data_IF_506187058562
#
_entry.id   IF_506187058562
#
_cell.length_a   1.000
_cell.length_b   1.000
_cell.length_c   1.000
_cell.angle_alpha   90.00
_cell.angle_beta   90.00
_cell.angle_gamma   90.00
#
_symmetry.space_group_name_H-M   'P 1'
#
loop_
_entity.id
_entity.type
_entity.pdbx_description
1 polymer ?
#
# COMPACT_ATOMS: atom_id res chain seq x y z
N UNK A 1 -13.84 41.13 -78.22
CA UNK A 1 -14.69 40.76 -76.67
C UNK A 1 -13.39 39.27 -75.65
N UNK A 2 -12.71 40.53 -75.00
CA UNK A 2 -13.38 41.12 -73.68
C UNK A 2 -14.39 39.98 -73.01
N UNK A 3 -13.87 39.19 -71.68
CA UNK A 3 -14.41 38.46 -71.06
C UNK A 3 -13.53 37.47 -69.65
N UNK A 4 -13.57 38.47 -69.14
CA UNK A 4 -12.77 37.84 -67.63
C UNK A 4 -13.46 36.69 -67.29
N UNK A 5 -12.46 35.92 -66.61
CA UNK A 5 -12.83 34.63 -65.81
C UNK A 5 -12.97 35.21 -64.07
N UNK A 6 -13.89 34.77 -63.79
CA UNK A 6 -14.55 35.03 -62.13
C UNK A 6 -13.76 34.00 -60.97
N UNK A 7 -13.54 35.14 -59.75
CA UNK A 7 -12.60 34.96 -59.03
C UNK A 7 -12.63 33.44 -58.18
N UNK A 8 -11.60 33.29 -57.36
CA UNK A 8 -10.82 31.57 -56.68
C UNK A 8 -11.50 32.55 -55.06
N UNK A 9 -12.28 31.64 -54.39
CA UNK A 9 -12.70 32.24 -53.14
C UNK A 9 -11.74 31.91 -52.61
N UNK A 10 -11.48 32.85 -51.00
CA UNK A 10 -10.20 32.77 -50.59
C UNK A 10 -10.00 31.91 -49.04
N UNK A 11 -9.20 30.85 -49.06
CA UNK A 11 -9.03 29.82 -48.29
C UNK A 11 -8.28 30.61 -46.86
N UNK A 12 -9.20 31.03 -45.56
CA UNK A 12 -8.72 31.31 -44.58
C UNK A 12 -7.68 30.49 -43.99
N UNK A 13 -6.82 31.58 -43.95
CA UNK A 13 -5.53 30.60 -42.50
C UNK A 13 -6.48 29.72 -41.59
N UNK A 14 -6.58 28.83 -41.22
CA UNK A 14 -6.88 28.28 -39.99
C UNK A 14 -5.30 27.73 -39.11
N UNK A 15 -5.24 28.59 -38.15
CA UNK A 15 -4.57 28.43 -37.31
C UNK A 15 -4.17 26.90 -36.44
N UNK A 16 -2.87 26.96 -36.62
CA UNK A 16 -2.46 25.19 -36.63
C UNK A 16 -2.35 24.81 -35.27
N UNK A 17 -2.90 25.80 -33.81
CA UNK A 17 -2.98 24.86 -32.74
C UNK A 17 -4.56 25.78 -31.73
N UNK A 18 -5.06 25.29 -31.16
CA UNK A 18 -6.06 25.98 -30.17
C UNK A 18 -5.34 27.06 -29.42
N UNK A 19 -6.48 28.34 -29.09
CA UNK A 19 -5.39 29.74 -28.97
C UNK A 19 -5.91 29.35 -26.98
N UNK A 20 -5.82 28.02 -26.27
CA UNK A 20 -6.69 27.86 -24.90
C UNK A 20 -4.98 27.97 -24.58
N UNK A 21 -4.62 28.66 -23.64
CA UNK A 21 -3.77 28.62 -22.56
C UNK A 21 -3.26 27.61 -21.17
N UNK A 22 -2.40 26.92 -21.23
CA UNK A 22 -2.16 25.97 -20.18
C UNK A 22 -1.36 26.34 -19.22
N UNK A 23 -1.53 27.02 -18.26
CA UNK A 23 -0.75 28.11 -17.17
C UNK A 23 0.02 26.95 -16.08
N UNK A 24 -0.52 25.60 -16.25
CA UNK A 24 0.59 24.67 -15.45
C UNK A 24 1.92 23.66 -16.45
N UNK A 25 1.54 24.14 -17.71
CA UNK A 25 2.65 23.70 -19.24
C UNK A 25 3.09 25.24 -19.52
N UNK A 26 2.83 26.19 -19.44
CA UNK A 26 3.50 27.28 -20.08
C UNK A 26 3.43 27.69 -21.52
N UNK A 27 2.33 26.86 -22.52
CA UNK A 27 2.15 26.80 -23.66
C UNK A 27 0.76 26.36 -24.06
N UNK A 28 0.39 26.82 -25.25
CA UNK A 28 -1.20 26.82 -25.94
C UNK A 28 -1.23 25.37 -26.24
N UNK A 29 -2.62 24.96 -26.27
CA UNK A 29 -3.26 23.77 -26.38
C UNK A 29 -2.75 23.31 -27.59
N UNK A 30 -2.28 21.92 -27.73
CA UNK A 30 -1.68 21.69 -28.92
C UNK A 30 -2.58 21.01 -29.64
N UNK A 31 -4.01 20.75 -29.20
CA UNK A 31 -4.98 20.34 -30.49
C UNK A 31 -4.94 21.09 -31.29
N UNK A 32 -5.78 20.65 -32.47
CA UNK A 32 -6.37 21.17 -33.36
C UNK A 32 -8.08 22.32 -33.27
N UNK A 33 -8.08 23.53 -33.58
CA UNK A 33 -9.09 24.40 -33.28
C UNK A 33 -10.38 23.67 -34.25
N UNK A 34 -11.23 23.61 -33.73
CA UNK A 34 -12.38 23.32 -34.81
C UNK A 34 -12.63 24.22 -35.67
N UNK A 35 -13.42 23.75 -36.84
CA UNK A 35 -13.56 24.74 -37.70
C UNK A 35 -14.29 25.81 -37.87
N UNK A 36 -15.35 26.21 -36.49
CA UNK A 36 -15.52 27.44 -36.37
C UNK A 36 -15.37 28.22 -35.19
N UNK A 37 -14.05 27.02 -34.56
CA UNK A 37 -13.98 27.98 -33.17
C UNK A 37 -12.36 28.05 -33.12
N UNK A 38 -11.84 29.29 -32.75
CA UNK A 38 -10.41 29.24 -32.46
C UNK A 38 -9.76 28.33 -31.18
N UNK A 39 -10.99 27.10 -30.40
CA UNK A 39 -10.42 26.46 -30.08
C UNK A 39 -10.87 25.10 -30.24
N UNK A 40 -9.79 23.91 -29.22
CA UNK A 40 -10.33 22.71 -30.15
C UNK A 40 -11.56 22.34 -28.94
N UNK A 41 -11.93 20.68 -29.07
CA UNK A 41 -13.71 20.33 -28.61
C UNK A 41 -13.45 20.39 -26.97
N UNK A 42 -12.18 20.76 -26.19
CA UNK A 42 -11.96 20.79 -24.91
C UNK A 42 -12.25 21.77 -24.07
N UNK A 43 -11.94 22.76 -25.28
CA UNK A 43 -11.85 24.05 -24.80
C UNK A 43 -12.56 25.28 -25.83
N UNK A 44 -13.70 24.44 -26.48
CA UNK A 44 -14.35 25.48 -26.79
C UNK A 44 -15.26 26.02 -25.31
N UNK A 45 -16.12 27.25 -25.90
CA UNK A 45 -16.59 27.74 -25.01
C UNK A 45 -17.68 27.26 -24.63
N UNK A 46 -17.53 26.66 -23.21
CA UNK A 46 -18.54 25.48 -22.72
C UNK A 46 -19.95 26.53 -22.62
N UNK A 47 -20.96 25.21 -23.50
CA UNK A 47 -22.20 25.48 -23.41
C UNK A 47 -22.76 26.20 -21.87
N UNK A 48 -23.45 26.71 -21.51
CA UNK A 48 -24.07 27.67 -20.08
C UNK A 48 -25.39 26.73 -19.71
N UNK A 49 -25.44 25.57 -20.22
CA UNK A 49 -25.83 24.40 -20.08
C UNK A 49 -25.27 23.70 -18.65
N UNK A 50 -26.29 23.00 -17.67
CA UNK A 50 -26.01 22.56 -16.33
C UNK A 50 -25.21 21.51 -16.62
N UNK A 51 -24.10 21.41 -16.15
CA UNK A 51 -22.99 20.23 -15.87
C UNK A 51 -23.23 19.88 -14.42
N UNK A 52 -23.22 18.00 -14.19
CA UNK A 52 -23.29 17.76 -12.81
C UNK A 52 -22.34 16.70 -12.76
N UNK A 53 -21.46 16.45 -11.88
CA UNK A 53 -20.64 15.30 -11.70
C UNK A 53 -21.63 13.72 -12.25
N UNK A 54 -20.17 13.04 -12.63
CA UNK A 54 -20.75 11.73 -12.47
C UNK A 54 -21.46 11.28 -11.54
N UNK A 55 -22.42 10.37 -11.75
CA UNK A 55 -23.22 9.70 -10.32
C UNK A 55 -21.91 8.43 -10.01
N UNK A 56 -21.28 7.76 -11.53
CA UNK A 56 -20.37 6.52 -11.77
C UNK A 56 -19.14 6.59 -11.21
N UNK A 57 -19.00 8.27 -11.40
CA UNK A 57 -17.44 8.35 -11.45
C UNK A 57 -17.60 10.40 -10.99
N UNK A 58 -17.48 10.68 -10.03
CA UNK A 58 -17.33 11.81 -9.30
C UNK A 58 -16.23 13.09 -9.98
N UNK A 59 -15.13 12.15 -9.83
CA UNK A 59 -13.65 12.80 -10.57
C UNK A 59 -14.22 13.50 -12.03
N UNK A 60 -15.02 13.72 -12.62
CA UNK A 60 -15.14 14.12 -13.80
C UNK A 60 -16.91 14.97 -13.61
N UNK A 61 -17.37 15.19 -14.79
CA UNK A 61 -18.43 16.05 -14.99
C UNK A 61 -19.65 15.70 -16.36
N UNK A 62 -20.30 15.86 -16.10
CA UNK A 62 -20.88 15.23 -17.83
C UNK A 62 -22.28 16.95 -17.97
N UNK A 63 -22.27 16.93 -19.47
CA UNK A 63 -23.50 17.67 -19.52
C UNK A 63 -25.04 17.06 -18.82
N UNK A 64 -25.98 17.47 -18.20
CA UNK A 64 -26.67 16.96 -17.73
C UNK A 64 -27.98 16.21 -18.78
N UNK A 65 -27.92 16.82 -19.88
CA UNK A 65 -28.63 16.58 -20.90
C UNK A 65 -28.26 15.51 -21.94
N UNK A 66 -26.85 14.75 -21.49
CA UNK A 66 -25.79 13.77 -21.94
C UNK A 66 -25.66 12.47 -20.78
N UNK A 67 -26.39 12.76 -19.56
CA UNK A 67 -25.89 12.05 -18.71
C UNK A 67 -26.33 10.44 -18.88
N UNK A 68 -27.57 9.96 -19.31
CA UNK A 68 -27.94 9.08 -19.61
C UNK A 68 -27.30 8.07 -20.78
N UNK A 69 -26.61 9.17 -22.15
CA UNK A 69 -25.64 8.50 -23.00
C UNK A 69 -23.94 7.85 -21.94
N UNK A 70 -23.94 8.88 -21.46
CA UNK A 70 -22.28 8.83 -20.71
C UNK A 70 -22.97 7.73 -19.36
N UNK A 71 -23.60 7.77 -18.67
CA UNK A 71 -23.53 6.30 -17.99
C UNK A 71 -23.27 4.57 -18.41
N UNK A 72 -24.07 4.88 -19.73
CA UNK A 72 -23.36 3.43 -20.33
C UNK A 72 -22.17 3.54 -20.87
N UNK A 73 -21.24 4.39 -21.06
CA UNK A 73 -20.07 4.59 -21.62
C UNK A 73 -18.80 5.08 -20.62
N UNK A 74 -19.30 5.46 -19.54
CA UNK A 74 -18.29 5.92 -18.63
C UNK A 74 -17.46 5.14 -18.40
N UNK A 75 -16.18 5.32 -18.51
CA UNK A 75 -14.44 4.84 -18.94
C UNK A 75 -14.81 3.52 -17.48
N UNK A 76 -15.06 3.99 -16.20
CA UNK A 76 -15.09 3.94 -14.98
C UNK A 76 -15.85 2.52 -14.78
N UNK A 77 -17.52 2.50 -15.73
CA UNK A 77 -18.81 1.49 -15.81
C UNK A 77 -17.95 0.09 -16.55
N UNK A 78 -17.02 0.71 -17.83
CA UNK A 78 -16.98 -0.46 -18.55
C UNK A 78 -15.50 -0.83 -17.71
N UNK A 79 -14.43 -0.12 -17.13
CA UNK A 79 -13.80 -0.97 -16.48
C UNK A 79 -13.88 -1.80 -15.47
N UNK A 80 -14.83 -1.71 -14.72
CA UNK A 80 -16.20 -2.17 -13.57
C UNK A 80 -15.92 -3.64 -14.12
N UNK A 81 -16.51 -3.63 -15.60
CA UNK A 81 -17.39 -4.56 -15.93
C UNK A 81 -16.85 -5.63 -16.79
N UNK A 82 -15.29 -5.12 -16.76
CA UNK A 82 -14.04 -6.02 -17.79
C UNK A 82 -13.16 -6.57 -16.48
N UNK A 83 -13.32 -5.91 -15.71
CA UNK A 83 -12.52 -6.45 -14.03
C UNK A 83 -13.55 -7.87 -13.78
N UNK A 84 -15.11 -6.92 -13.37
CA UNK A 84 -15.88 -8.19 -12.87
C UNK A 84 -16.05 -9.76 -13.82
N UNK A 85 -15.24 -9.62 -15.20
CA UNK A 85 -15.27 -10.91 -15.35
C UNK A 85 -13.80 -11.79 -15.92
N UNK A 86 -13.14 -10.95 -14.79
CA UNK A 86 -11.63 -11.41 -15.04
C UNK A 86 -11.40 -12.76 -14.08
N UNK A 87 -10.92 -13.69 -14.15
CA UNK A 87 -10.57 -14.87 -12.84
C UNK A 87 -10.41 -14.38 -12.12
N UNK A 88 -9.64 -13.74 -11.99
CA UNK A 88 -8.94 -13.44 -10.53
C UNK A 88 -9.52 -12.44 -9.82
N UNK A 89 -11.14 -11.60 -10.14
CA UNK A 89 -12.14 -11.02 -9.04
C UNK A 89 -12.80 -11.71 -8.50
N UNK A 90 -13.01 -12.07 -7.67
CA UNK A 90 -14.05 -12.33 -6.97
C UNK A 90 -14.01 -11.28 -5.39
N UNK A 91 -15.10 -10.79 -5.53
CA UNK A 91 -15.61 -9.61 -4.90
C UNK A 91 -15.27 -10.00 -3.33
N UNK A 92 -14.66 -9.23 -2.58
CA UNK A 92 -14.70 -9.06 -0.83
C UNK A 92 -14.23 -10.81 -0.72
N UNK A 93 -13.29 -10.84 -1.27
CA UNK A 93 -12.84 -12.60 -0.58
C UNK A 93 -11.57 -12.50 0.40
N UNK A 94 -10.68 -11.27 0.20
CA UNK A 94 -10.51 -10.48 1.08
C UNK A 94 -11.01 -9.68 1.75
N UNK A 95 -12.21 -9.18 1.91
CA UNK A 95 -12.75 -8.59 2.60
C UNK A 95 -12.73 -8.70 4.65
N UNK A 96 -12.87 -9.65 4.96
CA UNK A 96 -12.78 -10.02 6.13
C UNK A 96 -14.28 -9.73 6.78
N UNK A 97 -14.86 -10.25 7.98
CA UNK A 97 -16.18 -9.99 8.64
C UNK A 97 -15.97 -9.30 9.85
N UNK A 98 -17.08 -8.39 10.12
CA UNK A 98 -17.30 -7.45 11.36
C UNK A 98 -17.36 -8.88 12.49
N UNK A 99 -17.75 -9.95 12.35
CA UNK A 99 -17.90 -10.97 12.71
C UNK A 99 -17.21 -12.29 13.02
N UNK A 100 -15.99 -12.52 13.35
CA UNK A 100 -15.15 -13.49 13.27
C UNK A 100 -15.52 -14.79 14.39
N UNK A 101 -16.24 -14.45 15.06
CA UNK A 101 -17.37 -15.42 16.11
C UNK A 101 -17.88 -16.39 15.52
N UNK A 102 -17.51 -17.63 15.87
CA UNK A 102 -17.71 -18.93 15.55
C UNK A 102 -17.82 -18.91 13.78
N UNK A 103 -17.40 -20.30 13.52
CA UNK A 103 -17.83 -21.19 12.08
C UNK A 103 -19.56 -21.88 12.23
N UNK A 104 -20.05 -20.86 11.92
CA UNK A 104 -21.76 -21.60 12.11
C UNK A 104 -22.32 -20.77 11.97
N UNK A 105 -23.48 -19.70 10.96
CA UNK A 105 -24.46 -19.69 10.32
C UNK A 105 -24.69 -18.82 9.50
N UNK A 106 -25.37 -18.95 7.97
CA UNK A 106 -25.43 -18.07 7.08
C UNK A 106 -26.44 -16.64 7.74
N UNK A 107 -26.34 -15.63 7.81
CA UNK A 107 -27.42 -14.97 8.39
C UNK A 107 -26.57 -13.72 6.98
N UNK A 108 -27.95 -13.23 6.60
CA UNK A 108 -28.38 -12.71 5.28
C UNK A 108 -28.14 -11.17 5.31
N UNK A 109 -28.10 -10.68 3.82
CA UNK A 109 -27.22 -9.73 3.16
C UNK A 109 -27.80 -8.27 3.95
N UNK A 110 -27.57 -7.04 4.95
CA UNK A 110 -27.87 -6.30 5.69
C UNK A 110 -26.38 -5.15 4.89
N UNK A 111 -26.86 -4.06 4.29
CA UNK A 111 -25.97 -2.96 3.85
C UNK A 111 -25.07 -1.96 4.73
N UNK A 112 -24.44 -2.69 6.05
CA UNK A 112 -23.55 -1.43 6.63
C UNK A 112 -22.13 -1.62 6.91
N UNK A 113 -21.88 -1.58 5.11
CA UNK A 113 -20.16 -1.37 4.87
C UNK A 113 -20.55 0.11 5.38
N UNK A 114 -20.26 0.64 6.47
CA UNK A 114 -19.87 2.40 7.01
C UNK A 114 -18.63 2.22 6.78
N UNK A 115 -17.73 2.38 6.27
CA UNK A 115 -15.57 2.74 6.70
C UNK A 115 -16.02 4.05 7.76
N UNK A 116 -15.40 3.33 8.58
CA UNK A 116 -14.83 4.19 10.07
C UNK A 116 -13.64 5.09 9.82
N UNK A 117 -14.59 6.64 9.41
CA UNK A 117 -13.15 8.02 8.97
C UNK A 117 -12.12 7.24 10.07
N UNK A 118 -11.53 8.57 9.80
CA UNK A 118 -10.69 9.23 10.95
C UNK A 118 -11.14 10.19 11.58
N UNK A 119 -11.89 11.12 11.00
CA UNK A 119 -12.73 12.07 11.24
C UNK A 119 -13.79 11.72 12.54
N UNK A 120 -14.60 10.63 12.08
CA UNK A 120 -15.20 9.40 12.87
C UNK A 120 -14.66 8.94 14.39
N UNK A 121 -13.42 8.48 13.90
CA UNK A 121 -12.79 7.99 15.19
C UNK A 121 -12.27 9.07 16.04
N UNK A 122 -11.97 9.99 15.55
CA UNK A 122 -11.58 11.13 16.75
C UNK A 122 -12.84 11.81 17.27
N UNK A 123 -13.82 12.25 16.31
CA UNK A 123 -15.24 12.43 17.26
C UNK A 123 -15.60 11.33 18.21
N UNK A 124 -15.74 9.98 18.19
CA UNK A 124 -15.78 9.26 19.03
C UNK A 124 -14.92 9.34 20.38
N UNK A 125 -13.43 9.66 20.05
CA UNK A 125 -12.21 9.92 21.32
C UNK A 125 -12.90 10.77 22.03
N UNK A 126 -13.40 12.00 21.24
CA UNK A 126 -13.42 13.78 21.79
C UNK A 126 -14.63 13.15 22.52
N UNK A 127 -15.97 12.43 21.76
CA UNK A 127 -17.24 12.20 22.91
C UNK A 127 -16.81 11.25 23.79
N UNK A 128 -16.00 10.34 24.37
CA UNK A 128 -15.92 9.33 25.49
C UNK A 128 -15.41 10.66 26.56
N UNK A 129 -15.90 9.59 28.10
CA UNK A 129 -15.84 10.51 29.51
C UNK A 129 -14.37 10.44 29.63
N UNK A 130 -13.85 11.50 30.19
CA UNK A 130 -12.30 11.53 31.15
C UNK A 130 -11.72 10.29 31.56
N UNK A 131 -12.30 9.31 32.61
CA UNK A 131 -12.39 8.15 33.34
C UNK A 131 -11.78 7.01 32.60
N UNK A 132 -12.77 7.07 31.67
CA UNK A 132 -12.50 5.85 30.49
C UNK A 132 -11.43 5.82 28.98
N UNK A 133 -11.37 7.44 29.02
CA UNK A 133 -10.12 7.93 28.00
C UNK A 133 -8.67 7.71 28.47
N UNK A 134 -8.62 7.91 30.13
CA UNK A 134 -7.62 8.01 30.48
C UNK A 134 -7.54 5.98 31.24
N UNK A 135 -8.12 4.89 31.30
CA UNK A 135 -8.44 4.22 31.00
C UNK A 135 -7.63 3.06 30.34
N UNK A 136 -8.25 3.67 28.96
CA UNK A 136 -7.74 3.35 27.80
C UNK A 136 -6.50 3.13 27.45
N UNK A 137 -5.61 4.50 27.63
CA UNK A 137 -4.79 4.69 27.71
C UNK A 137 -3.61 3.82 29.10
N UNK A 138 -4.30 3.87 29.85
CA UNK A 138 -3.65 2.96 30.88
C UNK A 138 -3.40 1.11 30.97
N UNK A 139 -4.33 1.04 30.10
CA UNK A 139 -4.48 -0.83 28.88
C UNK A 139 -3.77 -0.31 28.32
N UNK A 140 -4.01 0.58 27.18
CA UNK A 140 -2.62 0.56 25.83
C UNK A 140 -0.99 -0.20 26.60
N UNK A 141 -0.94 1.08 27.70
CA UNK A 141 0.60 1.20 28.36
C UNK A 141 0.69 -0.82 28.74
N UNK A 142 -0.61 -0.86 29.41
CA UNK A 142 0.23 -2.43 30.36
C UNK A 142 0.06 -3.20 29.56
N UNK A 143 -0.84 -3.44 28.23
CA UNK A 143 -0.72 -4.55 27.09
C UNK A 143 0.49 -4.20 26.30
N UNK A 144 0.78 -2.93 25.95
CA UNK A 144 2.46 -2.71 25.39
C UNK A 144 3.24 -3.38 26.07
N UNK A 145 3.43 -2.97 27.13
CA UNK A 145 4.34 -3.72 28.37
C UNK A 145 4.21 -5.25 28.29
N UNK A 146 3.27 -6.13 28.15
CA UNK A 146 3.31 -7.46 28.14
C UNK A 146 3.58 -8.11 26.94
N UNK A 147 3.69 -7.85 26.26
CA UNK A 147 4.13 -7.95 24.62
C UNK A 147 5.65 -8.26 24.32
N UNK A 148 6.02 -7.49 25.44
CA UNK A 148 7.82 -7.86 25.79
C UNK A 148 8.30 -8.16 24.67
N UNK A 149 8.42 -7.40 23.63
CA UNK A 149 8.92 -7.39 22.43
C UNK A 149 9.73 -6.35 21.70
N UNK A 150 10.64 -5.50 22.18
CA UNK A 150 11.07 -4.46 21.66
C UNK A 150 11.90 -4.72 20.11
N UNK A 151 10.94 -4.65 19.29
CA UNK A 151 10.98 -4.94 17.42
C UNK A 151 12.27 -4.77 17.55
N UNK A 152 13.10 -5.48 16.50
CA UNK A 152 14.81 -5.26 16.47
C UNK A 152 14.81 -4.60 15.19
N UNK A 153 16.22 -3.85 15.39
CA UNK A 153 16.37 -2.83 14.19
C UNK A 153 17.34 -3.99 13.71
N UNK A 154 16.50 -4.07 11.98
CA UNK A 154 17.26 -4.65 10.69
C UNK A 154 17.65 -3.77 9.58
N UNK A 155 18.27 -3.37 9.29
CA UNK A 155 18.91 -1.91 8.79
C UNK A 155 19.77 -2.70 7.42
N UNK A 156 19.72 -3.53 7.12
CA UNK A 156 20.29 -4.73 6.08
C UNK A 156 20.06 -3.93 4.70
N UNK A 157 21.32 -3.89 4.27
CA UNK A 157 21.41 -3.27 2.47
C UNK A 157 22.34 -4.43 2.02
N UNK A 158 21.57 -5.12 1.11
CA UNK A 158 22.56 -6.35 0.30
C UNK A 158 23.39 -5.16 -0.53
N UNK A 159 24.21 -5.99 -0.68
CA UNK A 159 25.60 -5.65 -1.77
C UNK A 159 24.81 -5.58 -3.42
N UNK A 160 24.08 -6.55 -3.89
CA UNK A 160 23.21 -6.48 -5.13
C UNK A 160 22.69 -5.10 -5.14
N UNK A 161 22.22 -4.33 -3.81
CA UNK A 161 21.43 -3.15 -4.29
C UNK A 161 22.72 -1.94 -3.99
N UNK A 162 24.04 -2.34 -4.41
CA UNK A 162 24.77 -0.92 -4.54
C UNK A 162 24.90 -0.31 -5.76
N UNK A 163 24.36 -0.82 -6.94
CA UNK A 163 23.87 -0.18 -8.33
C UNK A 163 23.21 0.80 -7.51
N UNK A 164 22.02 0.95 -6.88
CA UNK A 164 21.16 1.95 -6.77
C UNK A 164 21.62 2.93 -5.27
N UNK A 165 21.91 2.28 -4.27
CA UNK A 165 22.73 3.01 -3.22
C UNK A 165 24.07 3.62 -3.45
N UNK A 166 24.75 3.38 -4.49
CA UNK A 166 25.86 3.98 -4.96
C UNK A 166 25.33 5.17 -6.59
N UNK A 167 24.02 5.15 -6.56
CA UNK A 167 23.73 5.84 -7.84
C UNK A 167 24.32 5.93 -8.80
N UNK A 168 24.15 4.69 -9.04
CA UNK A 168 25.30 3.59 -10.50
C UNK A 168 23.91 3.72 -12.05
N UNK A 169 22.65 3.68 -11.07
CA UNK A 169 21.44 3.84 -11.87
C UNK A 169 21.29 4.34 -12.52
N UNK A 170 20.41 4.63 -14.18
CA UNK A 170 20.32 5.81 -14.86
C UNK A 170 19.62 6.91 -14.22
N UNK A 171 20.43 7.98 -14.57
CA UNK A 171 19.66 9.48 -14.31
C UNK A 171 18.84 9.88 -14.52
N UNK A 172 17.62 9.12 -15.30
CA UNK A 172 16.44 9.41 -15.86
C UNK A 172 15.26 8.92 -14.96
N UNK A 173 15.81 8.31 -13.98
CA UNK A 173 14.88 7.58 -13.12
C UNK A 173 15.00 8.97 -11.82
N UNK A 174 13.81 8.60 -11.32
CA UNK A 174 13.49 10.28 -9.91
C UNK A 174 14.22 9.14 -9.08
N UNK A 175 15.41 9.66 -8.21
CA UNK A 175 16.09 9.21 -7.06
C UNK A 175 15.46 9.98 -5.91
N UNK A 176 15.77 9.33 -4.73
CA UNK A 176 15.19 10.18 -3.66
C UNK A 176 16.13 9.01 -2.63
N UNK A 177 16.76 10.12 -2.13
CA UNK A 177 18.05 8.57 -1.03
C UNK A 177 17.09 7.53 -0.24
N UNK A 178 16.01 8.31 0.62
CA UNK A 178 15.11 8.18 1.77
C UNK A 178 14.52 6.82 1.18
N UNK A 179 13.92 6.77 -0.23
CA UNK A 179 13.31 6.07 -0.66
C UNK A 179 13.86 4.71 -0.75
N UNK A 180 15.09 5.07 -1.62
CA UNK A 180 15.77 3.98 -2.30
C UNK A 180 16.95 2.87 -0.78
N UNK A 181 16.94 3.63 0.07
CA UNK A 181 17.33 3.13 1.40
C UNK A 181 16.33 2.51 2.11
N UNK A 182 14.99 2.12 1.80
CA UNK A 182 14.22 1.83 2.33
C UNK A 182 13.60 1.15 1.51
N UNK A 183 13.86 0.33 -0.01
CA UNK A 183 13.82 -0.58 -0.75
C UNK A 183 14.82 -1.30 -0.84
N UNK A 184 15.77 -1.23 -0.78
CA UNK A 184 17.17 -1.77 -0.27
C UNK A 184 16.77 -2.51 0.50
N UNK A 185 16.61 -2.10 1.89
CA UNK A 185 16.50 -2.83 3.20
C UNK A 185 15.00 -3.58 3.20
N UNK A 186 14.36 -3.22 2.75
CA UNK A 186 13.27 -4.38 2.13
C UNK A 186 13.85 -5.87 2.05
N UNK A 187 14.57 -5.46 0.72
CA UNK A 187 15.50 -6.83 -0.09
C UNK A 187 16.53 -7.29 0.76
N UNK A 188 17.06 -6.60 1.36
CA UNK A 188 18.20 -6.97 2.74
C UNK A 188 17.99 -7.61 3.65
N UNK A 189 16.63 -7.25 4.14
CA UNK A 189 15.56 -8.00 5.04
C UNK A 189 15.58 -9.62 4.65
N UNK A 190 14.33 -9.31 3.44
CA UNK A 190 14.09 -10.31 2.74
C UNK A 190 15.55 -11.70 2.50
N UNK A 191 16.73 -10.95 1.86
CA UNK A 191 17.50 -11.83 1.89
C UNK A 191 18.13 -12.53 3.00
N UNK A 192 18.25 -12.23 4.18
CA UNK A 192 18.49 -12.40 5.38
C UNK A 192 17.80 -13.46 5.79
N UNK A 193 16.27 -13.23 5.73
CA UNK A 193 15.58 -13.89 6.05
C UNK A 193 15.52 -15.30 5.20
N UNK A 194 16.60 -15.49 4.26
CA UNK A 194 16.36 -16.69 3.77
C UNK A 194 15.31 -16.78 2.42
N UNK A 195 14.56 -15.80 1.98
CA UNK A 195 13.77 -15.60 1.15
C UNK A 195 14.20 -15.48 -0.45
N UNK A 196 15.07 -14.33 -0.52
CA UNK A 196 15.94 -14.25 -1.72
C UNK A 196 17.47 -14.92 -1.62
N UNK A 197 17.76 -15.41 -2.31
CA UNK A 197 19.42 -15.90 -2.17
C UNK A 197 20.13 -15.03 -2.20
N UNK A 198 21.45 -15.11 -1.59
CA UNK A 198 22.71 -14.26 -1.98
C UNK A 198 23.51 -14.09 -3.68
N UNK A 199 23.55 -12.84 -4.11
CA UNK A 199 23.92 -12.96 -5.42
C UNK A 199 25.18 -13.11 -5.18
N UNK A 200 25.90 -14.43 -5.27
CA UNK A 200 27.39 -14.64 -4.55
C UNK A 200 27.76 -13.58 -6.24
N UNK A 201 28.73 -12.12 -6.10
CA UNK A 201 29.34 -11.47 -7.30
C UNK A 201 30.55 -12.34 -7.79
N UNK A 202 30.32 -14.14 -8.06
CA UNK A 202 31.51 -14.86 -9.16
C UNK A 202 30.74 -15.31 -10.39
N UNK A 203 31.08 -14.12 -10.99
CA UNK A 203 30.78 -14.86 -12.59
C UNK A 203 31.17 -13.56 -13.43
N UNK A 204 32.56 -13.28 -12.95
CA UNK A 204 33.36 -12.74 -13.96
C UNK A 204 34.66 -12.30 -13.64
N UNK A 205 35.80 -14.10 -13.99
CA UNK A 205 37.30 -13.78 -14.19
C UNK A 205 36.84 -15.84 -15.02
N UNK A 206 37.32 -15.19 -15.97
CA UNK A 206 37.71 -16.39 -16.97
C UNK A 206 38.53 -17.62 -16.22
N UNK A 207 38.10 -19.09 -16.11
CA UNK A 207 39.52 -19.97 -17.22
C UNK A 207 38.13 -21.14 -16.55
N UNK A 208 38.18 -22.19 -17.75
CA UNK A 208 37.87 -23.30 -17.96
C UNK A 208 38.07 -24.21 -16.81
N UNK A 209 37.76 -25.06 -16.19
CA UNK A 209 37.99 -26.47 -15.38
C UNK A 209 36.96 -27.54 -15.11
N UNK A 210 36.67 -28.19 -15.49
CA UNK A 210 35.62 -29.24 -15.48
C UNK A 210 34.85 -29.55 -13.92
N UNK A 211 33.77 -29.83 -13.49
CA UNK A 211 33.42 -30.51 -12.03
C UNK A 211 31.83 -30.96 -13.25
N UNK A 212 32.03 -31.81 -13.84
CA UNK A 212 30.45 -32.77 -13.98
C UNK A 212 30.53 -33.32 -12.99
N UNK A 213 29.49 -33.09 -11.73
CA UNK A 213 28.58 -33.80 -10.88
C UNK A 213 28.06 -32.72 -9.56
N UNK A 214 26.97 -31.67 -10.36
CA UNK A 214 26.00 -31.51 -9.39
C UNK A 214 25.02 -30.85 -10.32
N UNK A 215 24.10 -31.38 -11.42
CA UNK A 215 23.51 -31.44 -12.24
C UNK A 215 21.77 -31.37 -11.57
N UNK A 216 22.01 -31.79 -10.22
CA UNK A 216 20.79 -32.03 -9.62
C UNK A 216 20.21 -31.11 -8.31
N UNK A 217 20.13 -29.79 -8.38
CA UNK A 217 19.69 -28.86 -7.16
C UNK A 217 19.19 -27.20 -8.09
N UNK A 218 18.87 -27.84 -9.10
CA UNK A 218 18.48 -26.26 -10.20
C UNK A 218 17.31 -26.03 -10.40
N UNK A 219 16.30 -26.05 -9.16
CA UNK A 219 15.19 -25.53 -9.85
C UNK A 219 14.31 -24.90 -8.00
N UNK A 220 14.80 -23.77 -7.49
CA UNK A 220 14.03 -22.96 -6.62
C UNK A 220 14.75 -21.85 -6.80
N UNK A 221 14.64 -21.62 -8.25
CA UNK A 221 15.30 -19.98 -8.33
C UNK A 221 13.88 -19.22 -8.43
N UNK A 222 13.74 -18.10 -7.59
CA UNK A 222 12.71 -17.05 -7.32
C UNK A 222 11.87 -16.92 -8.95
N UNK A 223 10.68 -17.26 -9.48
CA UNK A 223 10.30 -17.42 -10.39
C UNK A 223 9.38 -15.83 -10.91
N UNK A 224 9.05 -15.66 -9.54
CA UNK A 224 8.08 -14.33 -9.50
C UNK A 224 8.15 -14.17 -8.67
N UNK A 225 7.38 -12.10 -8.75
CA UNK A 225 7.02 -11.73 -7.58
C UNK A 225 5.79 -10.71 -7.64
N UNK A 226 5.06 -10.57 -6.97
CA UNK A 226 3.67 -10.12 -6.32
C UNK A 226 4.18 -8.54 -5.64
N UNK A 227 4.08 -7.82 -6.20
CA UNK A 227 4.44 -5.93 -5.45
C UNK A 227 2.92 -5.69 -5.53
N UNK A 228 2.18 -5.93 -4.30
CA UNK A 228 1.24 -5.54 -3.79
C UNK A 228 1.27 -3.90 -3.00
N UNK A 229 0.18 -2.92 -3.84
CA UNK A 229 0.28 -1.65 -3.72
C UNK A 229 1.33 -0.89 -4.11
N UNK A 230 2.01 -1.30 -5.48
CA UNK A 230 3.04 -1.04 -6.79
C UNK A 230 2.97 0.03 -7.04
N UNK A 231 2.16 1.07 -7.18
CA UNK A 231 2.26 2.46 -7.10
C UNK A 231 3.30 2.49 -8.38
N UNK A 232 4.13 3.78 -8.40
CA UNK A 232 5.21 3.77 -8.97
C UNK A 232 5.85 2.52 -9.62
N UNK A 233 6.31 1.35 -8.59
CA UNK A 233 6.94 0.35 -9.20
C UNK A 233 8.63 -0.19 -8.59
N UNK A 234 8.76 0.78 -8.44
CA UNK A 234 10.40 1.13 -7.86
C UNK A 234 10.56 -0.12 -6.74
N UNK A 235 10.26 -0.29 -6.28
CA UNK A 235 10.54 -1.43 -5.48
C UNK A 235 11.13 -2.97 -6.20
N UNK A 236 9.80 -3.17 -7.30
CA UNK A 236 10.33 -4.31 -7.87
C UNK A 236 11.29 -3.96 -9.21
N UNK A 237 11.49 -2.84 -9.44
CA UNK A 237 12.15 -2.27 -10.23
C UNK A 237 13.50 -2.27 -9.67
N UNK A 238 14.07 -2.14 -8.24
CA UNK A 238 15.14 -2.46 -7.55
C UNK A 238 15.58 -4.17 -7.76
N UNK A 239 14.38 -4.74 -7.26
CA UNK A 239 14.45 -6.27 -6.93
C UNK A 239 14.67 -6.97 -8.19
N UNK A 240 14.24 -6.58 -9.50
CA UNK A 240 14.62 -7.20 -10.88
C UNK A 240 15.79 -6.55 -11.23
N UNK A 241 16.35 -5.42 -10.54
CA UNK A 241 17.90 -5.01 -11.34
C UNK A 241 18.86 -5.88 -10.42
N UNK A 242 18.58 -6.25 -9.06
CA UNK A 242 19.33 -6.75 -8.15
C UNK A 242 19.32 -8.26 -8.33
N UNK A 243 17.93 -9.05 -8.69
CA UNK A 243 17.91 -10.62 -8.48
C UNK A 243 17.46 -11.14 -9.66
N UNK A 244 17.71 -10.40 -10.63
CA UNK A 244 17.58 -11.46 -11.71
C UNK A 244 15.71 -11.82 -12.21
N UNK A 245 14.97 -11.21 -11.49
CA UNK A 245 13.70 -12.19 -11.71
C UNK A 245 13.17 -11.80 -12.89
N UNK A 246 12.49 -13.02 -13.57
CA UNK A 246 11.67 -13.42 -14.56
C UNK A 246 10.18 -13.18 -14.93
N UNK A 247 9.37 -13.14 -13.62
CA UNK A 247 8.28 -12.36 -13.75
C UNK A 247 7.56 -11.40 -12.59
N UNK A 248 7.01 -10.59 -13.35
CA UNK A 248 6.59 -9.60 -12.04
C UNK A 248 4.95 -9.47 -12.00
N UNK A 249 4.07 -9.68 -11.10
CA UNK A 249 2.78 -9.02 -10.75
C UNK A 249 2.69 -7.54 -9.83
N UNK A 250 2.20 -6.61 -10.61
CA UNK A 250 2.12 -5.39 -9.82
C UNK A 250 0.39 -5.39 -9.86
N UNK A 251 -0.08 -5.02 -8.43
CA UNK A 251 -1.30 -5.17 -7.78
C UNK A 251 -1.35 -3.40 -7.83
N UNK A 252 -2.85 -2.95 -7.80
CA UNK A 252 -3.12 -1.80 -7.75
C UNK A 252 -4.40 -1.25 -7.58
N UNK A 253 -5.14 -0.42 -6.78
CA UNK A 253 -6.49 -0.03 -7.27
C UNK A 253 -6.28 1.01 -8.01
N UNK A 254 -5.34 1.92 -8.15
CA UNK A 254 -5.48 3.35 -9.28
C UNK A 254 -4.01 3.42 -9.92
N UNK A 255 -3.94 3.30 -10.87
CA UNK A 255 -2.30 3.37 -11.58
C UNK A 255 -2.26 4.85 -11.69
N UNK A 256 -0.93 5.06 -10.76
CA UNK A 256 -0.39 6.02 -10.52
C UNK A 256 0.71 6.17 -11.14
N UNK A 257 1.19 6.57 -12.55
CA UNK A 257 2.08 7.17 -13.07
C UNK A 257 2.70 5.61 -13.42
N UNK A 258 2.40 4.67 -14.74
CA UNK A 258 3.67 3.48 -14.47
C UNK A 258 5.11 3.63 -15.13
N UNK A 259 5.80 4.61 -13.97
CA UNK A 259 7.01 4.96 -14.26
C UNK A 259 8.28 4.13 -14.43
N UNK A 260 7.93 3.13 -13.61
CA UNK A 260 8.90 2.10 -13.83
C UNK A 260 8.38 1.34 -14.97
N UNK A 261 7.50 1.07 -15.39
CA UNK A 261 6.80 0.17 -16.37
C UNK A 261 7.29 0.32 -17.96
N UNK A 262 8.13 0.99 -18.09
CA UNK A 262 8.95 1.50 -19.25
C UNK A 262 10.15 0.58 -19.18
N UNK A 263 10.78 0.84 -17.90
CA UNK A 263 12.18 0.20 -17.83
C UNK A 263 11.96 -1.43 -17.32
N UNK A 264 10.88 -1.60 -16.64
CA UNK A 264 10.79 -3.02 -16.42
C UNK A 264 10.88 -4.04 -18.38
N UNK A 265 9.75 -3.18 -19.02
CA UNK A 265 9.42 -4.13 -20.56
C UNK A 265 10.86 -4.39 -21.62
N UNK A 266 11.72 -2.82 -20.91
CA UNK A 266 12.87 -3.36 -21.90
C UNK A 266 13.78 -4.48 -21.18
N UNK A 267 13.60 -5.41 -20.05
CA UNK A 267 13.94 -6.24 -19.97
C UNK A 267 13.33 -7.39 -21.04
N UNK A 268 14.30 -8.26 -21.70
CA UNK A 268 13.69 -9.03 -22.79
C UNK A 268 13.49 -10.26 -21.96
N UNK A 269 14.10 -10.39 -20.84
CA UNK A 269 13.59 -11.79 -20.09
C UNK A 269 12.66 -12.08 -18.86
N UNK A 270 12.41 -10.53 -19.08
CA UNK A 270 11.03 -10.03 -18.00
C UNK A 270 9.73 -10.00 -18.51
N UNK A 271 8.60 -10.79 -17.35
CA UNK A 271 7.28 -11.05 -17.91
C UNK A 271 6.63 -9.61 -17.08
N UNK A 272 6.19 -8.64 -17.59
CA UNK A 272 5.14 -7.67 -16.09
C UNK A 272 3.78 -7.59 -16.98
N UNK A 273 3.25 -8.19 -15.82
CA UNK A 273 1.79 -8.11 -15.54
C UNK A 273 1.38 -7.22 -14.05
N UNK A 274 0.33 -6.19 -14.86
CA UNK A 274 -0.39 -5.24 -13.96
C UNK A 274 -1.79 -5.45 -13.94
N UNK A 275 -2.18 -5.62 -12.62
CA UNK A 275 -3.80 -5.96 -12.10
C UNK A 275 -4.20 -4.67 -11.57
N UNK A 276 -4.69 -4.01 -12.39
CA UNK A 276 -5.84 -2.62 -11.61
C UNK A 276 -6.89 -3.30 -10.82
N UNK A 277 -6.89 -3.67 -9.86
CA UNK A 277 -7.67 -4.60 -8.74
C UNK A 277 -7.66 -3.99 -7.28
N UNK A 278 -8.72 -3.78 -6.71
CA UNK A 278 -8.57 -3.57 -5.08
C UNK A 278 -7.97 -5.13 -4.54
N UNK A 279 -7.07 -5.31 -3.54
CA UNK A 279 -7.12 -5.98 -3.04
C UNK A 279 -8.00 -7.18 -2.04
N UNK A 280 -8.80 -6.51 -1.60
CA UNK A 280 -10.18 -6.84 -1.42
C UNK A 280 -11.01 -7.83 -1.81
N UNK A 281 -10.29 -7.62 -3.34
CA UNK A 281 -11.47 -8.61 -4.46
C UNK A 281 -10.50 -9.89 -5.21
N UNK A 282 -8.99 -9.57 -4.82
CA UNK A 282 -8.11 -10.64 -5.72
C UNK A 282 -8.01 -11.67 -5.42
N UNK A 283 -8.35 -12.85 -6.21
CA UNK A 283 -7.92 -14.28 -6.01
C UNK A 283 -6.56 -14.21 -6.71
N UNK A 284 -5.11 -14.30 -5.87
CA UNK A 284 -3.86 -14.86 -6.60
C UNK A 284 -3.90 -16.15 -7.48
N UNK A 285 -4.76 -17.15 -6.83
CA UNK A 285 -4.69 -18.76 -7.37
C UNK A 285 -5.20 -18.80 -8.77
N UNK A 286 -6.31 -17.93 -9.21
CA UNK A 286 -6.78 -17.60 -10.71
C UNK A 286 -6.31 -16.69 -11.31
N UNK A 287 -4.93 -16.27 -10.75
CA UNK A 287 -4.12 -15.27 -12.02
C UNK A 287 -3.45 -16.39 -12.63
N UNK A 288 -4.03 -16.36 -14.00
CA UNK A 288 -2.65 -17.33 -15.12
C UNK A 288 -1.21 -17.45 -15.12
N UNK A 289 -1.04 -16.26 -15.03
CA UNK A 289 0.39 -15.65 -14.77
C UNK A 289 1.19 -16.82 -13.79
N UNK A 290 0.51 -16.90 -12.61
CA UNK A 290 0.97 -17.24 -11.78
C UNK A 290 0.41 -18.82 -11.07
N UNK A 291 0.39 -19.17 -12.05
CA UNK A 291 -0.11 -20.78 -11.33
C UNK A 291 1.27 -21.62 -11.66
N UNK A 292 1.22 -22.52 -10.85
CA UNK A 292 2.43 -23.61 -10.84
C UNK A 292 3.66 -22.70 -10.89
N UNK A 293 3.86 -21.27 -9.98
CA UNK A 293 5.07 -20.56 -10.36
C UNK A 293 5.01 -20.52 -8.46
N UNK A 294 6.04 -20.62 -7.83
CA UNK A 294 5.95 -19.67 -6.78
C UNK A 294 6.69 -18.05 -6.89
N UNK A 295 6.32 -17.48 -5.92
CA UNK A 295 6.23 -16.11 -5.80
C UNK A 295 6.66 -15.54 -4.71
N UNK A 296 7.35 -14.69 -4.48
CA UNK A 296 7.53 -13.24 -3.35
C UNK A 296 5.97 -12.40 -3.20
N UNK A 297 5.43 -12.10 -2.35
CA UNK A 297 4.75 -10.95 -2.24
C UNK A 297 5.81 -9.71 -1.17
N UNK A 298 5.40 -8.56 -1.68
CA UNK A 298 6.64 -7.44 -1.40
C UNK A 298 5.43 -6.22 -1.38
N UNK A 299 5.77 -5.35 -0.16
CA UNK A 299 5.09 -3.92 -0.22
C UNK A 299 5.34 -2.80 0.83
N UNK A 300 5.71 -2.08 -0.01
CA UNK A 300 6.40 -0.66 1.06
C UNK A 300 5.47 0.00 1.74
N UNK A 301 4.11 0.65 1.06
CA UNK A 301 3.82 1.74 1.89
C UNK A 301 1.72 0.97 2.40
N UNK A 302 1.74 -0.45 2.40
CA UNK A 302 0.94 -1.18 2.09
C UNK A 302 -0.10 -0.02 3.47
N UNK A 303 -0.96 0.60 3.07
CA UNK A 303 -2.22 1.39 4.18
C UNK A 303 -2.64 0.07 5.11
N UNK A 304 -2.99 0.35 6.56
CA UNK A 304 -3.97 -0.67 7.17
C UNK A 304 -4.52 -1.76 6.85
N UNK A 305 -5.65 -1.08 6.27
CA UNK A 305 -6.54 -1.82 5.48
C UNK A 305 -5.46 -3.23 4.23
N UNK A 306 -4.90 -2.57 3.86
CA UNK A 306 -4.47 -3.36 2.62
C UNK A 306 -3.49 -4.19 2.90
N UNK A 307 -2.93 -3.94 3.96
CA UNK A 307 -1.82 -4.40 4.91
C UNK A 307 -2.30 -6.17 5.08
N UNK A 308 -3.62 -5.94 5.91
CA UNK A 308 -4.29 -6.94 6.77
C UNK A 308 -5.17 -8.09 5.18
N UNK A 309 -5.59 -7.36 4.13
CA UNK A 309 -6.17 -7.99 3.12
C UNK A 309 -4.95 -8.79 2.19
N UNK A 310 -4.05 -8.21 2.13
CA UNK A 310 -2.96 -9.03 1.58
C UNK A 310 -2.26 -9.79 2.17
N UNK A 311 -2.04 -9.89 3.51
CA UNK A 311 -2.05 -11.14 4.63
C UNK A 311 -2.67 -12.52 4.24
N UNK A 312 -4.41 -12.23 3.94
CA UNK A 312 -5.46 -12.67 3.62
C UNK A 312 -5.38 -13.30 2.01
N UNK A 313 -4.52 -12.37 1.53
CA UNK A 313 -4.21 -12.67 -0.30
C UNK A 313 -3.73 -13.76 -0.04
N UNK A 314 -2.43 -13.59 0.68
CA UNK A 314 -1.03 -14.46 0.91
C UNK A 314 -1.03 -16.04 1.02
N UNK A 315 -2.09 -15.83 2.44
CA UNK A 315 -1.84 -16.89 3.29
C UNK A 315 -2.88 -17.77 3.37
N UNK A 316 -4.11 -17.31 3.42
CA UNK A 316 -5.44 -17.69 3.52
C UNK A 316 -5.49 -19.14 2.54
N UNK A 317 -5.00 -18.75 1.01
CA UNK A 317 -5.33 -19.50 0.21
C UNK A 317 -4.04 -20.88 0.41
N UNK A 318 -3.30 -20.99 1.66
CA UNK A 318 -2.39 -22.71 1.79
C UNK A 318 -3.50 -22.98 2.70
N UNK A 319 -4.37 -22.85 3.27
CA UNK A 319 -4.94 -23.43 4.23
C UNK A 319 -6.10 -24.37 3.74
N UNK A 320 -6.66 -23.48 2.72
CA UNK A 320 -7.95 -24.55 1.73
C UNK A 320 -7.11 -25.48 1.18
N UNK A 321 -5.95 -25.39 0.85
CA UNK A 321 -5.86 -26.88 -0.08
C UNK A 321 -5.51 -28.12 0.89
N UNK A 322 -5.74 -27.91 1.67
CA UNK A 322 -6.05 -29.67 2.42
C UNK A 322 -7.75 -30.11 2.16
N UNK A 323 -8.92 -29.70 1.53
CA UNK A 323 -10.00 -30.20 1.94
C UNK A 323 -10.77 -30.38 0.91
N UNK A 324 -9.79 -30.44 -0.91
CA UNK A 324 -10.47 -30.76 -2.01
C UNK A 324 -9.37 -31.12 -3.08
N UNK A 325 -9.84 -32.68 -3.08
CA UNK A 325 -8.76 -33.41 -4.59
C UNK A 325 -9.56 -33.00 -5.74
N UNK A 326 -9.13 -31.53 -6.41
CA UNK A 326 -9.21 -31.10 -7.75
C UNK A 326 -8.06 -30.46 -8.10
N UNK A 327 -7.37 -30.95 -8.97
CA UNK A 327 -6.06 -30.19 -9.02
C UNK A 327 -6.05 -29.22 -9.94
N UNK A 328 -6.04 -27.81 -9.68
CA UNK A 328 -5.59 -27.24 -10.24
C UNK A 328 -3.96 -26.47 -9.69
N UNK A 329 -2.85 -26.67 -10.61
CA UNK A 329 -2.23 -25.50 -10.06
C UNK A 329 -1.81 -24.50 -9.44
N UNK A 330 -2.19 -24.31 -7.89
CA UNK A 330 -2.11 -23.47 -7.03
C UNK A 330 -0.86 -22.10 -7.19
N UNK A 331 -0.76 -21.19 -7.15
CA UNK A 331 0.59 -20.63 -6.87
C UNK A 331 1.39 -20.61 -5.48
N UNK A 332 2.61 -20.79 -5.45
CA UNK A 332 2.89 -21.57 -4.27
C UNK A 332 3.91 -19.84 -3.66
N UNK A 333 3.41 -19.56 -2.37
CA UNK A 333 4.04 -18.46 -1.88
C UNK A 333 5.34 -18.77 -1.03
N UNK A 334 6.19 -18.51 -1.62
CA UNK A 334 7.86 -18.68 -0.94
C UNK A 334 8.31 -17.64 0.10
N UNK A 335 7.50 -16.47 0.17
CA UNK A 335 7.97 -15.37 1.23
C UNK A 335 7.33 -14.37 1.32
N UNK A 336 7.35 -13.32 2.04
CA UNK A 336 6.86 -12.20 1.97
C UNK A 336 7.72 -11.14 2.60
N UNK A 337 7.64 -10.09 2.45
CA UNK A 337 7.77 -8.69 3.12
C UNK A 337 7.17 -7.30 3.22
N UNK A 338 6.57 -6.83 4.12
CA UNK A 338 5.30 -6.20 3.97
C UNK A 338 5.59 -5.12 4.96
N UNK A 339 6.20 -3.93 4.67
CA UNK A 339 6.08 -3.05 5.30
C UNK A 339 5.06 -2.21 5.39
N UNK A 340 4.50 -1.98 7.17
CA UNK A 340 3.44 -1.89 7.51
C UNK A 340 3.09 -0.34 7.79
N UNK A 341 2.13 0.24 7.30
CA UNK A 341 1.75 1.94 7.34
C UNK A 341 0.69 2.49 7.16
N UNK A 342 0.31 3.35 7.44
CA UNK A 342 -0.85 4.11 7.90
C UNK A 342 -1.75 3.42 8.93
N UNK A 343 -1.59 2.93 10.18
CA UNK A 343 -2.22 2.37 10.91
C UNK A 343 -3.96 3.30 11.18
N UNK A 344 -3.47 4.07 11.39
CA UNK A 344 -4.75 5.65 11.53
C UNK A 344 -5.69 5.51 10.68
N UNK A 345 -5.80 4.23 9.72
CA UNK A 345 -6.51 3.90 8.80
C UNK A 345 -7.05 2.38 8.76
N UNK A 346 -6.58 1.66 9.67
CA UNK A 346 -7.08 0.31 9.96
C UNK A 346 -8.67 0.45 10.21
N UNK A 347 -9.15 -0.63 9.78
CA UNK A 347 -10.73 -0.49 10.33
C UNK A 347 -11.22 -2.07 10.80
N UNK A 348 -11.90 -2.00 11.58
CA UNK A 348 -11.82 -3.29 12.55
C UNK A 348 -12.36 -4.50 11.33
N UNK A 349 -13.17 -4.58 10.70
CA UNK A 349 -13.64 -5.68 9.69
C UNK A 349 -12.40 -6.25 9.15
N UNK A 350 -11.24 -5.45 8.30
CA UNK A 350 -10.60 -5.43 7.85
C UNK A 350 -9.33 -6.26 8.83
N UNK A 351 -8.87 -5.67 9.57
CA UNK A 351 -8.13 -6.30 10.90
C UNK A 351 -7.83 -7.65 10.86
N UNK A 352 -7.12 -8.43 10.94
CA UNK A 352 -6.65 -10.10 10.23
C UNK A 352 -6.92 -10.50 11.57
N UNK A 353 -6.85 -10.19 13.03
CA UNK A 353 -6.72 -10.71 13.98
C UNK A 353 -7.09 -10.14 15.56
N UNK A 354 -8.52 -10.13 15.12
CA UNK A 354 -9.29 -9.53 16.27
C UNK A 354 -9.46 -10.29 17.37
N UNK A 355 -9.05 -11.44 17.44
CA UNK A 355 -9.29 -12.43 18.74
C UNK A 355 -7.91 -11.83 19.76
N UNK A 356 -6.77 -11.70 19.15
CA UNK A 356 -6.14 -11.25 19.68
C UNK A 356 -6.12 -10.05 20.43
N UNK A 357 -6.93 -8.88 19.67
CA UNK A 357 -7.53 -8.14 20.18
C UNK A 357 -8.22 -7.70 21.37
N UNK A 358 -9.33 -8.70 21.17
CA UNK A 358 -10.09 -9.13 22.04
C UNK A 358 -9.44 -9.89 23.33
N UNK A 359 -8.82 -10.69 23.15
CA UNK A 359 -7.96 -11.54 24.11
C UNK A 359 -7.05 -10.68 25.14
N UNK A 360 -7.14 -9.49 24.67
CA UNK A 360 -6.33 -8.48 25.25
C UNK A 360 -7.13 -7.08 25.95
N UNK A 361 -8.51 -7.83 25.68
CA UNK A 361 -9.54 -7.05 26.65
C UNK A 361 -9.96 -5.83 25.36
N UNK A 362 -9.26 -5.92 24.59
CA UNK A 362 -10.23 -4.03 23.58
C UNK A 362 -11.28 -5.16 22.85
N UNK A 363 -11.78 -3.72 22.80
CA UNK A 363 -13.57 -3.87 22.12
C UNK A 363 -13.01 -3.11 20.53
N UNK A 364 -13.93 -3.39 19.78
CA UNK A 364 -14.16 -2.63 18.77
C UNK A 364 -13.85 -1.00 18.68
N UNK A 365 -14.53 -0.61 19.66
CA UNK A 365 -14.45 0.78 19.81
C UNK A 365 -13.15 1.27 20.47
N UNK A 366 -12.87 -0.04 21.52
CA UNK A 366 -11.11 0.72 21.98
C UNK A 366 -10.10 0.66 20.40
N UNK A 367 -10.35 -0.61 19.26
CA UNK A 367 -9.24 -0.24 18.29
C UNK A 367 -9.63 0.81 17.82
N UNK A 368 -10.92 0.87 17.23
CA UNK A 368 -11.00 2.47 16.14
C UNK A 368 -10.20 3.76 16.84
N UNK A 369 -10.19 4.23 18.79
CA UNK A 369 -9.26 4.79 18.80
C UNK A 369 -8.06 4.41 18.99
N UNK A 370 -7.53 3.47 19.44
CA UNK A 370 -6.04 2.94 19.15
C UNK A 370 -5.73 3.16 17.78
N UNK A 371 -6.37 2.77 17.06
CA UNK A 371 -6.14 3.24 15.11
C UNK A 371 -5.78 4.67 15.42
N UNK A 372 -6.67 5.57 15.81
CA UNK A 372 -6.40 6.83 15.63
C UNK A 372 -5.28 7.35 16.63
N UNK A 373 -5.20 6.89 17.44
CA UNK A 373 -3.86 7.24 18.57
C UNK A 373 -2.58 6.75 17.30
N UNK A 374 -2.43 6.11 16.86
CA UNK A 374 -1.21 5.70 15.50
C UNK A 374 -0.59 6.90 15.13
N UNK A 375 -1.84 7.97 15.20
CA UNK A 375 -1.77 8.92 13.77
C UNK A 375 -0.51 9.83 15.05
N UNK A 376 -0.60 9.61 16.38
CA UNK A 376 0.26 10.54 17.03
C UNK A 376 1.61 10.68 16.99
N UNK A 377 2.01 9.37 16.73
CA UNK A 377 3.68 8.74 16.72
C UNK A 377 4.29 9.89 15.76
N UNK A 378 3.76 10.70 14.75
CA UNK A 378 4.28 12.08 14.36
C UNK A 378 4.42 13.15 14.67
N UNK A 379 3.88 13.14 16.44
CA UNK A 379 3.30 14.68 17.22
C UNK A 379 4.59 15.61 17.25
N UNK A 380 5.94 14.47 17.94
CA UNK A 380 6.71 15.24 18.03
C UNK A 380 7.89 15.75 17.15
N UNK A 381 7.99 17.28 17.52
CA UNK A 381 9.04 17.90 16.24
C UNK A 381 10.24 17.31 15.95
N UNK A 382 10.60 17.03 14.74
CA UNK A 382 11.64 16.56 14.38
C UNK A 382 12.93 17.09 14.06
N UNK A 383 12.74 18.22 14.89
CA UNK A 383 13.81 19.90 14.72
C UNK A 383 14.84 20.00 16.11
N UNK A 384 14.39 18.69 16.89
CA UNK A 384 15.57 19.33 18.20
C UNK A 384 16.34 17.70 18.21
N UNK A 385 17.70 17.61 18.22
CA UNK A 385 18.51 16.18 18.25
C UNK A 385 17.75 15.37 18.90
N UNK A 386 16.88 14.29 17.79
CA UNK A 386 16.45 13.02 18.81
C UNK A 386 16.69 11.62 17.98
N UNK A 387 17.63 11.30 19.13
CA UNK A 387 18.45 9.84 18.71
C UNK A 387 17.28 8.92 19.02
N UNK A 388 16.73 8.43 18.36
CA UNK A 388 15.60 7.36 18.60
C UNK A 388 16.31 5.99 19.15
N UNK A 389 17.43 5.74 19.50
CA UNK A 389 18.14 5.12 20.09
C UNK A 389 17.69 4.90 21.73
N UNK A 390 17.46 6.25 22.06
CA UNK A 390 16.74 6.57 23.28
C UNK A 390 15.04 6.22 23.40
N UNK A 391 14.41 5.31 22.35
CA UNK A 391 12.79 5.47 22.56
C UNK A 391 12.32 4.67 23.42
N UNK A 392 13.84 3.31 23.62
CA UNK A 392 13.80 2.10 24.18
C UNK A 392 14.12 2.64 25.63
N UNK A 393 14.95 3.79 26.07
CA UNK A 393 15.34 4.14 26.97
C UNK A 393 14.63 5.07 28.09
N UNK A 394 13.70 5.36 26.99
CA UNK A 394 12.83 6.62 27.41
C UNK A 394 11.05 6.29 28.13
N UNK A 395 11.42 4.77 27.39
CA UNK A 395 10.00 4.05 28.26
C UNK A 395 10.73 3.59 29.12
N UNK A 396 11.69 3.36 29.81
CA UNK A 396 12.00 2.71 31.10
C UNK A 396 12.12 4.48 32.09
N UNK A 397 12.52 5.60 31.74
CA UNK A 397 12.39 6.73 32.70
C UNK A 397 10.75 7.57 32.87
N UNK A 398 9.79 6.86 32.09
CA UNK A 398 8.65 7.49 31.71
C UNK A 398 7.95 6.67 32.74
N UNK A 399 7.99 5.50 33.28
CA UNK A 399 7.23 4.54 33.98
C UNK A 399 7.47 4.93 35.65
N UNK A 400 8.54 6.59 35.99
CA UNK A 400 8.32 6.69 37.36
C UNK A 400 7.41 7.86 37.86
N UNK A 401 7.44 8.48 36.65
CA UNK A 401 6.46 10.09 37.10
C UNK A 401 5.31 10.12 37.63
N UNK A 402 4.76 10.10 38.15
CA UNK A 402 3.23 9.86 39.00
C UNK A 402 2.72 11.05 38.02
N UNK A 403 1.66 10.55 37.23
CA UNK A 403 0.93 12.08 36.59
C UNK A 403 -0.27 12.34 37.58
N UNK A 404 0.09 13.62 38.14
CA UNK A 404 -0.54 13.90 39.06
C UNK A 404 -2.02 14.88 38.28
N UNK A 405 -2.96 14.55 37.94
CA UNK A 405 -3.90 14.63 36.99
C UNK A 405 -4.52 15.96 38.02
N UNK A 406 -5.34 17.22 37.60
CA UNK A 406 -5.68 18.19 38.27
C UNK A 406 -7.36 17.49 38.35
N UNK A 407 -7.77 17.65 39.66
CA UNK A 407 -9.36 17.24 40.00
C UNK A 407 -10.53 17.05 39.49
N UNK A 408 -10.54 16.16 38.43
CA UNK A 408 -11.26 15.00 38.01
C UNK A 408 -12.94 15.62 37.83
N UNK A 409 -13.60 16.92 37.72
CA UNK A 409 -15.00 16.82 37.51
C UNK A 409 -15.29 17.72 36.18
N UNK A 410 -14.65 18.73 36.01
CA UNK A 410 -14.63 19.61 34.89
C UNK A 410 -13.95 19.76 33.21
N UNK A 411 -13.05 18.58 33.77
CA UNK A 411 -12.10 18.02 32.42
C UNK A 411 -12.47 17.33 31.08
N UNK A 412 -12.79 17.89 29.83
CA UNK A 412 -13.47 16.68 28.88
C UNK A 412 -12.01 16.12 28.22
N UNK A 413 -12.25 14.99 27.75
CA UNK A 413 -11.16 14.89 26.92
C UNK A 413 -10.36 15.79 26.10
N UNK A 414 -10.47 16.57 25.74
CA UNK A 414 -10.26 17.46 24.73
C UNK A 414 -8.86 18.58 25.67
N UNK A 415 -9.43 18.52 26.78
CA UNK A 415 -8.03 19.64 27.12
C UNK A 415 -6.80 18.44 28.20
N UNK A 416 -7.38 17.53 28.60
CA UNK A 416 -6.57 16.63 28.76
C UNK A 416 -5.77 16.16 27.61
N UNK A 417 -6.04 16.05 25.91
CA UNK A 417 -5.41 16.50 25.24
C UNK A 417 -4.16 17.62 24.86
N UNK A 418 -5.32 18.61 24.82
CA UNK A 418 -4.27 20.06 25.04
C UNK A 418 -2.97 19.95 25.81
N UNK A 419 -3.13 19.53 26.79
CA UNK A 419 -2.07 19.43 28.19
C UNK A 419 -0.76 18.40 28.23
N UNK A 420 -1.10 17.40 27.24
CA UNK A 420 0.04 16.69 27.18
C UNK A 420 1.01 16.95 26.14
N UNK A 421 2.19 16.55 26.86
CA UNK A 421 3.10 16.79 26.11
C UNK A 421 2.90 16.09 24.50
N UNK A 422 4.15 17.12 23.41
CA UNK A 422 4.00 16.19 22.26
C UNK A 422 4.62 14.83 22.10
N UNK A 423 5.80 14.67 22.55
CA UNK A 423 6.43 13.27 23.21
C UNK A 423 5.90 12.58 23.44
N UNK A 424 5.04 12.64 24.65
CA UNK A 424 3.77 11.38 25.11
C UNK A 424 3.33 11.00 24.70
N UNK A 425 2.39 11.91 23.79
CA UNK A 425 1.36 11.60 22.76
C UNK A 425 2.36 10.51 21.68
N UNK A 426 3.14 11.01 21.14
CA UNK A 426 4.37 10.25 20.27
C UNK A 426 4.47 8.79 20.82
N UNK A 427 4.87 8.56 21.68
CA UNK A 427 5.15 7.31 22.65
C UNK A 427 3.93 6.64 22.13
N UNK A 428 2.83 7.36 22.83
CA UNK A 428 1.53 6.27 22.66
C UNK A 428 1.04 5.65 21.59
N UNK A 429 1.10 6.88 20.71
CA UNK A 429 0.76 6.48 19.25
C UNK A 429 1.78 5.42 18.71
N UNK A 430 3.16 5.17 19.10
CA UNK A 430 4.25 4.08 18.95
C UNK A 430 3.60 2.71 19.66
N UNK A 431 3.08 3.21 20.65
CA UNK A 431 2.75 1.75 21.72
C UNK A 431 1.24 1.22 20.99
N UNK A 432 0.50 2.15 20.33
CA UNK A 432 -0.41 1.91 19.70
C UNK A 432 -0.20 1.27 18.28
N UNK A 433 0.86 1.59 17.61
CA UNK A 433 1.22 0.73 15.86
C UNK A 433 2.28 -0.86 16.46
N UNK A 434 2.84 -0.32 17.54
CA UNK A 434 3.76 -2.11 18.12
C UNK A 434 2.28 -3.09 18.38
N UNK A 435 1.24 -2.57 18.82
CA UNK A 435 0.23 -3.70 19.83
C UNK A 435 -0.70 -4.08 18.01
N UNK A 436 -0.67 -3.18 17.23
CA UNK A 436 -1.45 -3.52 16.28
C UNK A 436 -0.26 -4.62 15.32
N UNK A 437 0.78 -4.26 15.13
CA UNK A 437 1.56 -5.01 14.16
C UNK A 437 2.25 -6.76 14.91
N UNK A 438 2.26 -6.52 16.41
CA UNK A 438 1.99 -7.84 16.76
C UNK A 438 1.07 -8.74 16.76
N UNK A 439 -0.45 -8.05 16.72
CA UNK A 439 -1.65 -9.27 16.37
C UNK A 439 -1.14 -9.48 14.73
N UNK A 440 -0.91 -8.87 14.06
CA UNK A 440 -0.30 -9.17 12.79
C UNK A 440 0.56 -10.14 12.65
N UNK A 441 1.84 -10.26 13.15
CA UNK A 441 2.69 -11.32 13.71
C UNK A 441 2.44 -12.74 14.18
N UNK A 442 1.09 -12.50 15.43
CA UNK A 442 0.87 -13.63 16.08
C UNK A 442 0.09 -14.70 14.93
N UNK A 443 -1.14 -13.45 13.99
CA UNK A 443 -1.87 -14.56 13.29
C UNK A 443 -1.05 -14.95 12.39
N UNK A 444 -0.28 -14.34 11.88
CA UNK A 444 1.27 -15.42 10.60
C UNK A 444 1.66 -16.56 11.01
N UNK A 445 2.23 -16.27 12.47
CA UNK A 445 2.38 -17.22 13.29
C UNK A 445 1.94 -18.32 13.84
N UNK A 446 0.47 -17.82 14.13
CA UNK A 446 -0.68 -19.20 14.45
C UNK A 446 -1.09 -19.91 13.27
N UNK A 447 -0.53 -19.38 11.85
CA UNK A 447 -0.84 -20.25 10.19
C UNK A 447 0.48 -21.23 10.08
N UNK A 448 1.56 -21.38 10.96
CA UNK A 448 2.51 -22.16 10.93
C UNK A 448 4.07 -21.46 10.08
N UNK A 449 3.63 -20.47 10.09
CA UNK A 449 4.90 -19.67 8.70
C UNK A 449 5.76 -19.20 9.95
N UNK A 450 7.03 -19.28 9.58
CA UNK A 450 7.95 -18.75 10.28
C UNK A 450 8.30 -17.17 9.88
N UNK A 451 7.55 -16.31 10.77
CA UNK A 451 7.73 -15.11 10.62
C UNK A 451 8.61 -13.83 11.63
N UNK A 452 9.13 -12.91 11.50
CA UNK A 452 9.78 -11.61 12.11
C UNK A 452 9.17 -10.29 11.73
N UNK A 453 9.14 -9.34 13.10
CA UNK A 453 8.74 -7.62 12.70
C UNK A 453 9.45 -7.49 13.05
N UNK A 454 10.15 -6.48 12.36
CA UNK A 454 11.30 -5.67 12.41
C UNK A 454 11.55 -4.41 11.96
N UNK A 455 12.06 -3.38 12.75
CA UNK A 455 12.25 -1.71 12.24
C UNK A 455 13.64 -1.97 10.93
N UNK A 456 12.77 -2.01 9.69
CA UNK A 456 14.02 -2.06 8.79
C UNK A 456 14.46 -0.66 8.51
N UNK A 457 14.09 0.66 8.39
CA UNK A 457 14.94 1.22 8.38
C UNK A 457 14.51 2.75 9.49
N UNK A 458 15.85 3.21 9.95
CA UNK A 458 15.77 4.26 11.14
C UNK A 458 14.41 5.00 11.18
N UNK A 459 14.28 5.78 12.05
CA UNK A 459 13.31 6.62 12.05
C UNK A 459 13.16 7.60 11.68
N UNK A 460 14.77 8.02 11.39
CA UNK A 460 14.82 9.42 10.62
C UNK A 460 14.55 9.45 9.24
N UNK A 461 14.51 8.56 8.85
CA UNK A 461 14.74 8.10 6.92
C UNK A 461 12.94 7.72 7.09
N UNK A 462 11.89 7.12 8.25
CA UNK A 462 11.09 6.72 8.02
C UNK A 462 10.36 6.85 9.16
N UNK A 463 9.16 7.45 9.36
CA UNK A 463 8.63 7.26 11.11
C UNK A 463 7.26 5.95 10.69
N UNK A 464 7.14 5.24 9.69
CA UNK A 464 6.55 3.99 9.00
C UNK A 464 7.90 3.37 9.16
N UNK A 465 8.25 2.82 9.87
CA UNK A 465 9.46 1.91 9.61
C UNK A 465 9.49 0.06 10.14
N UNK A 466 8.41 -0.30 10.47
CA UNK A 466 7.93 -1.35 10.77
C UNK A 466 8.08 -2.46 9.29
N UNK A 467 8.48 -3.68 9.20
CA UNK A 467 8.95 -4.71 8.45
C UNK A 467 8.40 -6.14 8.54
N UNK A 468 6.80 -6.37 8.49
CA UNK A 468 6.88 -8.16 8.60
C UNK A 468 7.17 -8.80 7.53
N UNK A 469 8.10 -9.77 7.78
CA UNK A 469 8.64 -10.78 6.84
C UNK A 469 8.15 -12.03 7.26
N UNK A 470 8.33 -12.86 6.28
CA UNK A 470 7.47 -14.15 6.39
C UNK A 470 8.31 -15.52 5.45
N UNK A 471 7.92 -16.57 5.98
CA UNK A 471 8.40 -17.80 4.86
C UNK A 471 7.82 -19.16 5.22
#
# INVERSE_FOLDING_TARGET
MVGLKSKAGEKGEMGSHCKFWLPKKKRFCANSPLFDSPFCGNHTQRSDAQWIPCPIDPSHSVLEENLESHLNRCPLLKQAQSLSSQPFYQKGINAGSEDEEEEGEEVDIAPKDSIFTSEMKRSAVYAMSAPKFLELIAKIKSVHASICNTIPDSFRIPEACSIWTNREVDKKLPYQEKHVLQQASILGNLEEFGVLRKVSLISNATTEQCDSNRESERDADVSAVVEFGAGRGYLTQMLADCYGIKKVLLVERKSYKLKADRSLRQKESLVLERLRIDIEDLNLNAVESLQGVGYIAIGKHLCGPATDMTLRCCIRQRSNQNSDAQSHASCQLQGLAIATCCHHLCQWKNYINKRYMSGMGFTKEDFNAISWFTSWAVDADHGSEFSVTDCSAQLELTSEKKEVWPDSELCGVGDIVRNMQGIDRAVLGYMCKDIIDAGRLMWVKAQGIKSELVKYVPCSISPENHLLVAR
#
